data_IF_422812669309
#
_entry.id   IF_422812669309
#
_cell.length_a   1.000
_cell.length_b   1.000
_cell.length_c   1.000
_cell.angle_alpha   90.00
_cell.angle_beta   90.00
_cell.angle_gamma   90.00
#
_symmetry.space_group_name_H-M   'P 1'
#
loop_
_entity.id
_entity.type
_entity.pdbx_description
1 polymer ?
#
# COMPACT_ATOMS: atom_id res chain seq x y z
N UNK A 1 -16.99 -19.90 -3.27
CA UNK A 1 -16.27 -18.97 -3.43
C UNK A 1 -15.63 -17.86 -3.10
N UNK A 2 -15.38 -17.79 -1.81
CA UNK A 2 -14.77 -16.75 -0.78
C UNK A 2 -13.40 -17.42 -0.60
N UNK A 3 -13.55 -18.78 -0.43
CA UNK A 3 -11.88 -19.61 0.26
C UNK A 3 -11.16 -19.59 -1.48
N UNK A 4 -11.95 -19.96 -2.25
CA UNK A 4 -11.12 -19.92 -3.79
C UNK A 4 -10.05 -18.94 -3.99
N UNK A 5 -10.91 -17.73 -3.40
CA UNK A 5 -10.09 -16.27 -4.03
C UNK A 5 -8.97 -16.31 -2.97
N UNK A 6 -9.18 -16.68 -1.03
CA UNK A 6 -8.21 -16.64 -0.11
C UNK A 6 -7.02 -17.82 -0.87
N UNK A 7 -7.25 -18.97 -1.37
CA UNK A 7 -6.67 -20.11 -1.55
C UNK A 7 -5.68 -19.57 -2.97
N UNK A 8 -6.43 -18.83 -3.70
CA UNK A 8 -5.52 -17.84 -5.13
C UNK A 8 -4.69 -17.48 -4.45
N UNK A 9 -4.53 -16.61 -3.67
CA UNK A 9 -3.81 -15.37 -2.77
C UNK A 9 -2.58 -16.30 -1.84
N UNK A 10 -2.71 -17.61 -1.53
CA UNK A 10 -1.86 -18.39 -0.74
C UNK A 10 -1.08 -18.97 -1.85
N UNK A 11 -1.69 -19.72 -2.34
CA UNK A 11 -0.91 -20.22 -3.62
C UNK A 11 -0.26 -19.32 -4.95
N UNK A 12 -0.81 -18.18 -5.06
CA UNK A 12 -0.21 -16.89 -5.77
C UNK A 12 1.33 -16.10 -5.14
N UNK A 13 1.08 -15.90 -3.81
CA UNK A 13 1.92 -14.88 -3.18
C UNK A 13 3.44 -15.85 -3.91
N UNK A 14 4.25 -14.46 -4.40
CA UNK A 14 5.74 -14.53 -4.55
C UNK A 14 6.60 -14.79 -3.39
N UNK A 15 8.02 -15.26 -4.06
CA UNK A 15 8.98 -15.41 -2.65
C UNK A 15 9.33 -14.03 -1.60
N UNK A 16 8.74 -12.69 -2.58
CA UNK A 16 9.05 -11.69 -1.66
C UNK A 16 7.85 -10.83 -0.65
N UNK A 17 6.79 -11.95 -0.46
CA UNK A 17 5.88 -12.04 0.18
C UNK A 17 4.77 -11.51 -0.20
N UNK A 18 4.81 -10.94 -1.40
CA UNK A 18 3.64 -10.03 -2.22
C UNK A 18 3.07 -11.08 -3.35
N UNK A 19 2.13 -10.18 -4.27
CA UNK A 19 1.48 -10.13 -4.94
C UNK A 19 1.84 -8.85 -6.55
N UNK A 20 2.90 -9.62 -7.11
CA UNK A 20 3.23 -8.08 -7.93
C UNK A 20 2.35 -7.86 -8.96
N UNK A 21 2.54 -6.96 -9.30
CA UNK A 21 1.65 -6.09 -10.68
C UNK A 21 2.13 -6.61 -12.13
N UNK A 22 1.61 -7.00 -12.65
CA UNK A 22 2.21 -7.72 -14.05
C UNK A 22 2.20 -6.51 -15.31
N UNK A 23 1.71 -5.48 -15.00
CA UNK A 23 1.58 -4.39 -15.84
C UNK A 23 2.90 -3.00 -15.64
N UNK A 24 2.66 -2.29 -16.90
CA UNK A 24 3.70 -1.44 -16.72
C UNK A 24 2.84 -0.42 -16.36
N UNK A 25 3.41 0.45 -15.38
CA UNK A 25 2.73 2.07 -14.96
C UNK A 25 3.47 2.85 -15.49
N UNK A 26 2.94 4.28 -15.60
CA UNK A 26 2.96 4.99 -15.88
C UNK A 26 4.09 5.27 -17.54
N UNK A 27 3.71 4.24 -18.43
CA UNK A 27 4.13 3.92 -19.55
C UNK A 27 4.43 5.43 -20.23
N UNK A 28 5.58 6.14 -20.99
CA UNK A 28 5.77 6.75 -21.59
C UNK A 28 5.86 8.21 -20.67
N UNK A 29 5.55 7.82 -19.20
CA UNK A 29 5.48 9.34 -18.28
C UNK A 29 4.46 9.78 -18.69
N UNK A 30 3.19 9.58 -19.53
CA UNK A 30 1.91 10.12 -19.54
C UNK A 30 1.17 10.66 -18.38
N UNK A 31 0.90 9.17 -17.55
CA UNK A 31 0.10 9.55 -16.39
C UNK A 31 0.48 10.40 -15.20
N UNK A 32 1.64 10.15 -15.17
CA UNK A 32 2.19 11.24 -13.95
C UNK A 32 3.32 11.47 -14.64
N UNK A 33 3.71 13.15 -15.27
CA UNK A 33 4.62 13.31 -15.44
C UNK A 33 5.46 14.02 -14.67
N UNK A 34 6.91 13.31 -14.91
CA UNK A 34 7.95 13.69 -13.43
C UNK A 34 8.27 12.58 -12.49
N UNK A 35 7.50 11.62 -12.59
CA UNK A 35 7.12 9.96 -11.84
C UNK A 35 7.88 9.30 -13.13
N UNK A 36 8.71 8.14 -12.76
CA UNK A 36 9.38 7.16 -13.18
C UNK A 36 8.24 6.29 -13.85
N UNK A 37 8.58 5.67 -14.43
CA UNK A 37 8.30 4.52 -15.16
C UNK A 37 8.05 2.93 -14.20
N UNK A 38 6.96 2.50 -13.69
CA UNK A 38 7.64 1.15 -13.13
C UNK A 38 6.99 -0.02 -14.15
N UNK A 39 8.26 -0.60 -14.09
CA UNK A 39 8.43 -2.14 -14.71
C UNK A 39 7.25 -3.15 -14.43
N UNK A 40 6.89 -4.03 -14.76
CA UNK A 40 6.22 -5.10 -14.63
C UNK A 40 6.55 -6.40 -13.40
N UNK A 41 6.09 -6.42 -12.38
CA UNK A 41 6.66 -6.59 -11.10
C UNK A 41 6.66 -5.84 -10.12
N UNK A 42 5.84 -5.11 -9.65
CA UNK A 42 6.10 -3.71 -9.50
C UNK A 42 5.02 -3.75 -7.94
N UNK A 43 4.83 -3.92 -6.82
CA UNK A 43 4.19 -4.25 -5.88
C UNK A 43 3.52 -2.61 -5.50
N UNK A 44 2.10 -2.81 -5.32
CA UNK A 44 0.80 -1.33 -4.70
C UNK A 44 0.31 -1.83 -3.35
N UNK A 45 0.89 -0.94 -2.45
CA UNK A 45 0.41 -1.24 -0.70
C UNK A 45 -1.29 -1.47 -0.89
N UNK A 46 -1.74 -0.43 -1.94
CA UNK A 46 -3.42 -1.00 -2.07
C UNK A 46 -3.68 -2.20 -2.15
N UNK A 47 -2.87 -2.89 -3.10
CA UNK A 47 -3.38 -4.32 -3.50
C UNK A 47 -2.88 -4.91 -2.55
N UNK A 48 -1.84 -5.01 -1.90
CA UNK A 48 -1.04 -5.81 -0.77
C UNK A 48 -2.30 -5.89 0.41
N UNK A 49 -2.51 -4.53 0.59
CA UNK A 49 -3.47 -4.28 2.16
C UNK A 49 -5.15 -5.20 2.03
N UNK A 50 -5.39 -5.15 1.00
CA UNK A 50 -7.06 -5.50 0.21
C UNK A 50 -6.75 -7.08 0.35
N UNK A 51 -5.44 -7.93 -0.04
CA UNK A 51 -5.05 -9.69 -0.20
C UNK A 51 -5.13 -9.59 1.45
N UNK A 52 -4.18 -8.91 2.22
CA UNK A 52 -3.99 -9.04 3.34
C UNK A 52 -5.76 -8.89 4.39
N UNK A 53 -6.15 -8.58 3.91
CA UNK A 53 -7.87 -7.98 4.51
C UNK A 53 -8.40 -9.62 4.11
N UNK A 54 -8.38 -10.04 2.81
CA UNK A 54 -9.11 -11.18 2.64
C UNK A 54 -8.44 -12.45 3.23
N UNK A 55 -7.21 -12.75 3.54
CA UNK A 55 -6.72 -13.84 4.20
C UNK A 55 -7.29 -13.62 5.36
N UNK A 56 -7.16 -12.88 6.48
CA UNK A 56 -7.56 -12.77 7.85
C UNK A 56 -9.18 -12.84 7.98
N UNK A 57 -9.87 -12.15 7.09
CA UNK A 57 -10.91 -12.94 6.97
C UNK A 57 -11.58 -14.26 7.17
N UNK A 58 -10.51 -15.06 6.13
CA UNK A 58 -10.12 -16.60 5.82
C UNK A 58 -10.06 -17.31 6.93
N UNK A 59 -8.52 -16.61 7.61
CA UNK A 59 -8.09 -17.53 8.76
C UNK A 59 -9.51 -17.23 9.78
N UNK A 60 -9.78 -16.17 10.22
CA UNK A 60 -11.22 -16.10 11.06
C UNK A 60 -12.08 -17.13 10.76
N UNK A 61 -12.84 -17.64 9.47
CA UNK A 61 -13.66 -18.44 9.55
C UNK A 61 -13.14 -19.54 9.25
N UNK A 62 -12.20 -20.10 9.27
CA UNK A 62 -11.33 -21.14 9.04
C UNK A 62 -10.62 -21.54 10.35
N UNK A 63 -9.93 -20.94 10.93
CA UNK A 63 -9.23 -20.97 11.74
C UNK A 63 -7.92 -21.80 11.34
N UNK A 64 -7.46 -21.60 9.52
CA UNK A 64 -6.61 -22.58 9.18
C UNK A 64 -5.30 -21.11 9.04
N UNK A 65 -4.03 -22.11 9.91
CA UNK A 65 -2.81 -21.01 9.79
C UNK A 65 -2.12 -20.06 8.69
N UNK A 66 -2.82 -21.13 7.46
CA UNK A 66 -1.81 -20.82 6.18
C UNK A 66 -2.45 -19.44 5.79
N UNK A 67 -3.39 -19.07 5.95
CA UNK A 67 -4.01 -17.44 5.83
C UNK A 67 -3.51 -16.62 6.54
N UNK A 68 -3.46 -16.60 7.97
CA UNK A 68 -2.29 -15.93 8.47
C UNK A 68 -1.19 -16.01 8.40
N UNK A 69 -0.49 -16.72 7.73
CA UNK A 69 1.09 -17.19 7.65
C UNK A 69 1.58 -16.28 6.17
N UNK A 70 0.39 -16.48 5.32
CA UNK A 70 0.54 -15.81 4.05
C UNK A 70 0.35 -14.16 4.53
N UNK A 71 -0.80 -13.53 5.00
CA UNK A 71 -1.10 -12.20 5.46
C UNK A 71 -0.13 -11.86 6.19
N UNK A 72 0.92 -12.47 7.29
CA UNK A 72 2.26 -11.82 7.58
C UNK A 72 3.33 -11.57 7.00
N UNK A 73 3.61 -12.58 5.74
CA UNK A 73 4.51 -12.65 4.79
C UNK A 73 3.98 -11.45 4.14
N UNK A 74 2.98 -11.11 3.45
CA UNK A 74 2.83 -9.92 2.67
C UNK A 74 3.12 -8.51 3.66
N UNK A 75 3.18 -8.52 4.65
CA UNK A 75 2.97 -7.31 5.80
C UNK A 75 4.70 -6.63 5.62
N UNK A 76 5.38 -7.95 5.13
CA UNK A 76 6.93 -7.39 5.00
C UNK A 76 7.15 -6.19 3.93
N UNK A 77 6.47 -5.98 2.96
CA UNK A 77 6.77 -5.36 1.87
C UNK A 77 6.27 -3.96 2.30
N UNK A 78 5.42 -3.19 3.13
CA UNK A 78 5.29 -2.65 3.64
C UNK A 78 6.34 -1.76 4.46
N UNK A 79 7.62 -2.80 4.80
CA UNK A 79 8.88 -2.61 5.36
C UNK A 79 9.82 -2.07 4.59
N UNK A 80 10.25 -2.63 3.33
CA UNK A 80 10.80 -2.17 2.56
C UNK A 80 10.92 -0.96 1.64
N UNK A 81 11.71 -0.28 1.54
CA UNK A 81 11.41 1.01 0.85
C UNK A 81 11.09 0.85 -0.80
N UNK A 82 10.51 1.54 -1.50
CA UNK A 82 10.21 1.42 -2.41
C UNK A 82 11.36 1.62 -3.57
N UNK A 83 12.65 2.35 -3.41
CA UNK A 83 13.76 1.82 -3.95
C UNK A 83 14.23 0.36 -4.09
N UNK A 84 14.17 -0.49 -2.90
CA UNK A 84 14.17 -1.63 -3.00
C UNK A 84 13.15 -2.29 -3.33
N UNK A 85 12.25 -2.21 -4.14
CA UNK A 85 11.27 -2.95 -4.55
C UNK A 85 10.23 -3.02 -3.59
N UNK A 86 10.14 -2.48 -2.29
CA UNK A 86 8.58 -2.42 -1.51
C UNK A 86 8.03 -1.41 -1.69
N UNK A 87 6.89 -0.78 -0.70
CA UNK A 87 6.44 -0.09 -0.97
C UNK A 87 6.12 1.04 -0.24
N UNK A 88 7.15 1.42 0.84
CA UNK A 88 7.70 2.07 1.61
C UNK A 88 8.50 3.30 0.87
N UNK A 89 7.72 4.60 1.00
CA UNK A 89 8.10 5.99 0.93
C UNK A 89 8.42 6.62 2.45
N UNK A 90 8.96 7.79 2.07
CA UNK A 90 8.47 8.74 3.87
C UNK A 90 8.82 9.88 2.89
N UNK A 91 7.97 10.67 3.62
CA UNK A 91 7.39 12.32 3.45
C UNK A 91 7.77 13.15 4.14
N UNK A 92 8.75 13.94 3.70
CA UNK A 92 9.36 15.35 4.69
C UNK A 92 10.88 14.23 5.74
N UNK A 93 10.96 12.94 5.13
CA UNK A 93 12.19 12.52 5.95
C UNK A 93 11.52 11.68 7.42
N UNK A 94 10.49 12.12 7.30
CA UNK A 94 10.02 11.47 9.06
C UNK A 94 8.49 10.80 8.94
N UNK A 95 7.96 10.50 8.07
CA UNK A 95 6.40 10.24 7.54
C UNK A 95 6.50 8.85 7.16
N UNK A 96 6.38 8.01 7.23
CA UNK A 96 6.49 6.96 6.73
C UNK A 96 5.06 6.66 5.59
N UNK A 97 4.87 6.30 4.65
CA UNK A 97 3.90 6.46 3.67
C UNK A 97 3.75 4.79 2.78
N UNK A 98 2.75 4.34 2.19
CA UNK A 98 2.79 2.67 1.54
C UNK A 98 2.26 3.53 0.12
N UNK A 99 3.19 3.25 -0.88
CA UNK A 99 2.59 3.60 -1.68
C UNK A 99 1.81 2.97 -2.69
N UNK A 100 0.83 3.34 -3.28
CA UNK A 100 -0.15 2.67 -4.32
C UNK A 100 0.30 1.98 -5.55
N UNK A 101 1.33 3.39 -5.85
CA UNK A 101 2.34 2.95 -6.98
C UNK A 101 3.98 3.86 -6.51
N UNK A 102 5.27 2.56 -6.68
CA UNK A 102 6.02 2.82 -5.60
C UNK A 102 6.98 3.55 -6.77
N UNK A 103 6.14 4.68 -7.57
CA UNK A 103 7.52 5.48 -8.51
C UNK A 103 8.48 6.38 -7.59
N UNK A 104 9.57 6.60 -8.38
CA UNK A 104 10.59 7.87 -7.96
C UNK A 104 10.33 9.04 -9.09
N UNK A 105 10.43 10.46 -8.55
CA UNK A 105 10.18 10.65 -6.82
C UNK A 105 8.25 10.18 -6.36
N UNK A 106 8.25 9.79 -5.36
CA UNK A 106 6.96 9.04 -4.43
C UNK A 106 5.59 9.96 -4.69
N UNK A 107 4.21 9.45 -4.79
CA UNK A 107 3.03 10.38 -5.31
C UNK A 107 2.36 9.94 -4.15
N UNK A 108 2.42 10.00 -2.55
CA UNK A 108 1.78 9.90 -1.73
C UNK A 108 0.44 9.51 -2.15
N UNK A 109 -0.43 8.90 -2.78
CA UNK A 109 -1.50 8.54 -2.89
C UNK A 109 -2.43 8.33 -1.61
N UNK A 110 -3.34 8.88 -1.31
CA UNK A 110 -4.35 9.19 -0.10
C UNK A 110 -4.82 7.50 0.17
N UNK A 111 -5.81 7.10 -0.92
CA UNK A 111 -7.11 5.84 -0.88
C UNK A 111 -6.15 4.95 -1.40
N UNK A 112 -5.17 4.76 -1.34
CA UNK A 112 -4.30 3.82 -1.47
C UNK A 112 -3.05 3.52 -0.16
N UNK A 113 -3.42 4.78 0.51
CA UNK A 113 -2.56 4.20 1.56
C UNK A 113 -3.68 3.70 2.59
N UNK A 114 -4.69 5.07 2.23
CA UNK A 114 -5.79 4.35 3.88
C UNK A 114 -6.50 2.65 3.63
N UNK A 115 -6.35 2.23 2.29
CA UNK A 115 -6.69 0.63 1.96
C UNK A 115 -5.69 -0.15 2.92
N UNK A 116 -4.19 0.42 2.19
CA UNK A 116 -3.29 0.06 3.35
C UNK A 116 -3.06 -0.15 4.90
N UNK A 117 -3.71 0.80 5.17
CA UNK A 117 -4.30 0.67 6.86
C UNK A 117 -4.89 0.23 6.85
N UNK A 118 -6.02 -0.38 6.32
CA UNK A 118 -6.99 -1.21 6.54
C UNK A 118 -6.96 -2.58 6.91
N UNK A 119 -6.06 -2.73 5.69
CA UNK A 119 -5.24 -4.37 5.97
C UNK A 119 -4.39 -4.41 6.82
N UNK A 120 -3.76 -3.94 6.96
CA UNK A 120 -2.61 -3.66 8.17
C UNK A 120 -3.64 -3.72 9.95
N UNK A 121 -4.29 -2.82 9.69
CA UNK A 121 -5.33 -3.24 10.64
C UNK A 121 -6.15 -4.20 11.22
N UNK A 122 -6.64 -5.03 9.99
CA UNK A 122 -7.37 -6.57 9.88
C UNK A 122 -6.08 -7.31 10.19
N UNK A 123 -4.79 -7.48 10.10
CA UNK A 123 -3.84 -8.19 10.32
C UNK A 123 -3.29 -8.50 11.66
N UNK A 124 -3.62 -6.59 12.50
CA UNK A 124 -2.98 -6.56 13.99
C UNK A 124 -3.77 -6.97 14.76
N UNK A 125 -5.28 -7.41 14.47
CA UNK A 125 -5.99 -8.26 15.33
C UNK A 125 -5.87 -9.48 15.45
N UNK A 126 -5.30 -9.88 14.83
CA UNK A 126 -4.89 -11.84 14.90
C UNK A 126 -3.39 -12.21 15.02
N UNK A 127 -2.94 -11.12 14.91
CA UNK A 127 -1.26 -11.70 14.47
C UNK A 127 0.01 -10.79 15.98
N UNK A 128 0.06 -11.41 16.31
CA UNK A 128 1.26 -10.97 17.78
C UNK A 128 2.91 -10.67 17.29
N UNK A 129 2.80 -10.72 15.83
CA UNK A 129 3.93 -9.95 15.24
C UNK A 129 3.80 -8.47 15.99
N UNK A 130 5.26 -7.79 16.40
CA UNK A 130 5.20 -6.73 16.57
C UNK A 130 5.52 -5.69 15.45
N UNK A 131 6.32 -6.49 14.34
CA UNK A 131 6.36 -5.54 12.83
C UNK A 131 5.29 -5.19 12.41
N UNK A 132 4.02 -5.91 12.49
CA UNK A 132 2.82 -5.52 12.23
C UNK A 132 1.67 -4.42 12.80
N UNK A 133 2.28 -4.44 13.98
CA UNK A 133 1.90 -3.54 14.73
C UNK A 133 2.65 -1.57 14.62
N UNK A 134 3.60 -1.63 14.67
CA UNK A 134 4.40 -1.16 14.44
C UNK A 134 3.96 0.25 12.99
N UNK A 135 4.13 -1.01 11.85
CA UNK A 135 3.51 -0.55 10.47
C UNK A 135 2.57 0.11 10.31
N UNK A 136 0.99 -0.45 11.11
CA UNK A 136 0.25 0.22 11.51
C UNK A 136 -0.05 1.23 11.78
N UNK A 137 0.88 1.28 13.43
CA UNK A 137 0.58 2.64 14.33
C UNK A 137 1.56 3.64 13.33
N UNK A 138 2.67 3.44 12.76
CA UNK A 138 3.39 4.40 12.30
C UNK A 138 2.82 5.11 10.76
N UNK A 139 2.00 4.35 10.16
CA UNK A 139 1.11 4.28 9.24
C UNK A 139 -0.23 5.77 9.65
N UNK A 140 -0.60 5.08 10.77
CA UNK A 140 -1.82 6.14 11.45
C UNK A 140 -1.24 7.39 11.73
N UNK A 141 0.14 7.16 12.66
CA UNK A 141 0.85 8.68 12.83
C UNK A 141 0.80 9.69 11.84
N UNK A 142 1.50 8.92 10.47
CA UNK A 142 1.86 9.34 9.56
C UNK A 142 0.24 10.32 8.62
N UNK A 143 -0.68 9.30 8.52
CA UNK A 143 -2.06 10.17 7.89
C UNK A 143 -2.41 10.55 9.19
N UNK A 144 -2.66 10.56 10.15
CA UNK A 144 -3.29 11.71 10.96
C UNK A 144 -2.16 13.20 10.76
N UNK A 145 -1.00 13.10 10.47
CA UNK A 145 -0.05 14.25 10.59
C UNK A 145 0.04 15.11 9.33
N UNK A 146 -0.61 13.62 7.75
CA UNK A 146 -0.35 14.52 6.26
C UNK A 146 -1.87 15.02 6.11
N UNK A 147 -3.20 14.25 6.92
CA UNK A 147 -4.13 14.22 6.51
C UNK A 147 -4.83 16.03 5.72
N UNK A 148 -4.37 16.81 6.40
CA UNK A 148 -4.81 18.08 6.43
C UNK A 148 -4.13 19.06 5.12
N UNK A 149 -3.30 18.30 4.67
CA UNK A 149 -2.72 18.66 3.33
C UNK A 149 -3.51 18.02 2.14
N UNK A 150 -4.47 17.03 2.46
CA UNK A 150 -5.45 16.48 1.38
C UNK A 150 -6.52 17.45 1.08
N UNK A 151 -6.84 18.49 2.12
CA UNK A 151 -8.13 18.95 1.89
C UNK A 151 -7.79 20.87 0.75
N UNK A 152 -8.21 20.78 -0.31
CA UNK A 152 -8.31 21.58 -0.95
C UNK A 152 -9.28 23.03 -0.53
N UNK A 153 -9.69 23.01 0.70
CA UNK A 153 -11.06 23.51 0.77
C UNK A 153 -12.03 23.52 0.55
N UNK A 154 -12.07 22.75 -0.79
CA UNK A 154 -13.57 22.39 -1.61
C UNK A 154 -13.57 20.96 -1.73
N UNK A 155 -12.87 20.36 -1.76
CA UNK A 155 -12.72 19.19 -2.26
C UNK A 155 -11.30 18.46 -1.50
N UNK A 156 -11.02 17.22 -1.76
CA UNK A 156 -10.10 16.67 -1.50
C UNK A 156 -8.42 15.85 -2.42
N UNK A 157 -7.75 16.74 -2.54
CA UNK A 157 -6.21 16.32 -3.42
C UNK A 157 -6.18 14.69 -3.05
N UNK A 158 -6.17 13.96 -4.17
CA UNK A 158 -6.15 12.82 -4.80
C UNK A 158 -4.48 12.48 -4.14
N UNK A 159 -3.41 13.18 -4.42
CA UNK A 159 -2.09 12.83 -3.77
C UNK A 159 -1.58 14.01 -3.27
N UNK A 160 -0.20 13.93 -3.24
CA UNK A 160 0.63 15.03 -2.64
C UNK A 160 2.02 15.01 -3.59
N UNK A 161 1.70 14.70 -4.69
CA UNK A 161 2.90 14.72 -5.73
C UNK A 161 3.45 16.08 -5.92
N UNK A 162 2.30 17.38 -5.68
CA UNK A 162 3.06 18.83 -5.72
C UNK A 162 4.57 19.12 -4.78
N UNK A 163 4.81 18.40 -3.97
CA UNK A 163 5.20 18.56 -2.87
C UNK A 163 6.73 17.56 -3.53
N UNK A 164 7.01 16.80 -4.56
CA UNK A 164 7.76 15.70 -4.80
C UNK A 164 8.27 16.24 -6.54
N UNK A 165 6.64 16.68 -6.85
CA UNK A 165 7.45 17.25 -8.41
C UNK A 165 7.06 18.41 -8.81
N UNK A 166 7.59 18.87 -9.77
CA UNK A 166 7.15 20.04 -10.64
C UNK A 166 5.78 20.16 -11.37
N UNK A 167 4.36 19.47 -10.67
CA UNK A 167 3.42 19.40 -11.34
C UNK A 167 2.58 20.03 -10.28
N UNK A 168 1.23 20.67 -10.54
CA UNK A 168 0.29 21.12 -10.09
C UNK A 168 -0.26 19.68 -9.46
N UNK A 169 -1.18 19.50 -8.51
CA UNK A 169 -1.95 18.74 -7.43
C UNK A 169 -3.37 18.46 -8.74
N UNK A 170 -3.69 17.08 -8.31
CA UNK A 170 -4.33 16.44 -8.79
C UNK A 170 -5.45 16.81 -7.83
N UNK A 171 -6.57 17.68 -8.44
CA UNK A 171 -7.87 17.72 -7.40
C UNK A 171 -8.67 16.34 -7.99
N UNK A 172 -9.59 15.28 -6.63
CA UNK A 172 -10.75 14.70 -7.32
C UNK A 172 -11.68 15.54 -8.20
N UNK A 173 -12.02 15.10 -9.25
CA UNK A 173 -13.69 15.78 -9.69
C UNK A 173 -14.62 15.26 -9.05
N UNK A 174 -15.44 16.29 -8.23
CA UNK A 174 -16.74 15.31 -7.82
C UNK A 174 -17.32 14.54 -8.83
#
# INVERSE_FOLDING_TARGET
MFFHGADWFVNNQDAGGGWPSNVVFNKDRKKYPGAEELKAGWYGAMCQGQAISVLVRAFHQSGDEKYLEAAEKAAKVFSIPSSRGGVKAVFLDKYPWYEEYPTNPPTFILNGFMYSLLGLFDLKSVSSKNMVASLYKSGIESLAALLPLYDSGASTFYDLRHFTMKTGPKVRST
#
